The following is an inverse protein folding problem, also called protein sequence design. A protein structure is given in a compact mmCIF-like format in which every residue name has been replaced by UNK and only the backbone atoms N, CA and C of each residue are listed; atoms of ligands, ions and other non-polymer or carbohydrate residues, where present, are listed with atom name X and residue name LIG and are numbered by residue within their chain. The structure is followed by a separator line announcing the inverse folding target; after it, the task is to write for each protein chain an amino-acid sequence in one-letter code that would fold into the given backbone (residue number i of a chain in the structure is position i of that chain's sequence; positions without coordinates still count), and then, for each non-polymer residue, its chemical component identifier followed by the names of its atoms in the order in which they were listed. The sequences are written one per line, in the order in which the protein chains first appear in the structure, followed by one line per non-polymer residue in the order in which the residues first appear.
data_IF_742218761989
#
_entry.id   IF_742218761989
#
_cell.length_a   1.000
_cell.length_b   1.000
_cell.length_c   1.000
_cell.angle_alpha   90.00
_cell.angle_beta   90.00
_cell.angle_gamma   90.00
#
_symmetry.space_group_name_H-M   'P 1'
#
loop_
_entity.id
_entity.type
_entity.pdbx_description
1 polymer ?
#
# COMPACT_ATOMS: atom_id res chain seq x y z
N UNK A 1 -10.12 -13.39 -20.17
CA UNK A 1 -9.08 -12.47 -19.33
C UNK A 1 -9.38 -12.61 -17.72
N UNK A 2 -7.78 -12.38 -17.12
CA UNK A 2 -6.95 -13.01 -16.04
C UNK A 2 -8.07 -11.73 -14.89
N UNK A 3 -8.59 -12.16 -13.67
CA UNK A 3 -8.60 -11.50 -12.50
C UNK A 3 -7.00 -10.41 -12.27
N UNK A 4 -7.71 -9.37 -11.89
CA UNK A 4 -6.38 -8.50 -11.91
C UNK A 4 -5.64 -8.77 -10.49
N UNK A 5 -4.10 -8.60 -10.32
CA UNK A 5 -3.36 -9.27 -9.61
C UNK A 5 -3.15 -8.00 -8.27
N UNK A 6 -3.68 -8.23 -7.48
CA UNK A 6 -3.57 -7.11 -6.39
C UNK A 6 -2.34 -7.68 -5.01
N UNK A 7 -1.63 -6.91 -4.76
CA UNK A 7 -0.38 -6.76 -4.07
C UNK A 7 -0.54 -5.69 -2.67
N UNK A 8 -0.71 -6.22 -1.68
CA UNK A 8 -0.22 -5.64 -0.90
C UNK A 8 1.02 -5.80 -0.39
N UNK A 9 2.00 -4.08 0.07
CA UNK A 9 3.25 -3.84 0.54
C UNK A 9 3.06 -3.26 1.59
N UNK A 10 4.42 -3.36 2.38
CA UNK A 10 4.69 -2.12 3.70
C UNK A 10 6.37 -2.66 3.72
N UNK A 11 7.22 -1.74 4.18
CA UNK A 11 8.42 -1.58 4.46
C UNK A 11 9.00 -1.28 5.57
N UNK A 12 9.88 -1.60 5.86
CA UNK A 12 10.98 -0.98 6.97
C UNK A 12 12.14 -0.72 6.65
N UNK A 13 12.42 0.91 7.37
CA UNK A 13 13.66 1.13 7.15
C UNK A 13 14.38 1.47 8.38
N UNK A 14 16.09 1.16 7.89
CA UNK A 14 16.64 1.96 9.04
C UNK A 14 16.90 3.31 8.51
N UNK A 15 17.45 4.23 10.03
CA UNK A 15 17.48 5.50 9.74
C UNK A 15 19.02 5.40 9.02
N UNK A 16 19.80 6.92 8.67
CA UNK A 16 21.02 7.05 8.55
C UNK A 16 21.33 7.33 9.93
N UNK A 17 22.79 6.84 10.28
CA UNK A 17 23.78 6.81 11.05
C UNK A 17 24.98 7.85 10.95
N UNK A 18 24.64 9.03 11.73
CA UNK A 18 25.37 9.89 11.42
C UNK A 18 26.12 10.57 12.74
N UNK A 19 26.94 11.21 12.61
CA UNK A 19 27.88 12.38 14.14
C UNK A 19 27.12 13.43 14.05
N UNK A 20 26.89 13.71 15.30
CA UNK A 20 26.72 15.41 16.16
C UNK A 20 27.14 15.85 16.84
N UNK A 21 27.79 16.77 17.30
CA UNK A 21 28.17 17.35 18.53
C UNK A 21 26.82 18.09 19.28
N UNK A 22 25.84 17.89 19.13
CA UNK A 22 24.78 18.71 19.58
C UNK A 22 22.92 17.67 19.48
N UNK A 23 21.80 17.43 20.45
CA UNK A 23 21.38 16.82 20.60
C UNK A 23 20.00 17.64 19.90
N UNK A 24 20.21 19.12 20.05
CA UNK A 24 19.50 19.91 19.75
C UNK A 24 19.26 20.08 18.25
N UNK A 25 18.11 20.91 17.75
CA UNK A 25 18.21 20.90 15.89
C UNK A 25 19.50 21.41 15.42
N UNK A 26 19.47 21.24 14.76
CA UNK A 26 20.86 21.48 13.83
C UNK A 26 20.44 20.75 12.37
N UNK A 27 20.87 21.51 10.98
CA UNK A 27 20.81 21.08 9.81
C UNK A 27 22.28 19.89 9.74
N UNK A 28 21.49 18.61 9.51
CA UNK A 28 23.06 17.51 9.56
C UNK A 28 23.33 17.45 7.77
N UNK A 29 24.96 18.16 7.96
CA UNK A 29 25.30 18.21 6.18
C UNK A 29 25.60 16.52 5.84
N UNK A 30 25.63 16.72 4.65
CA UNK A 30 25.77 14.95 3.89
C UNK A 30 27.21 14.65 4.50
N UNK A 31 28.27 15.47 4.98
CA UNK A 31 29.36 14.83 5.21
C UNK A 31 29.82 14.52 6.56
N UNK A 32 28.65 14.68 6.99
CA UNK A 32 28.31 13.87 9.03
C UNK A 32 28.01 12.52 8.44
N UNK A 33 27.13 11.78 7.47
CA UNK A 33 26.25 10.59 7.34
C UNK A 33 27.69 9.64 7.01
N UNK A 34 27.95 8.61 8.51
CA UNK A 34 28.46 7.57 8.42
C UNK A 34 28.20 6.55 7.55
N UNK A 35 26.79 6.26 7.46
CA UNK A 35 25.66 5.23 6.93
C UNK A 35 24.08 5.70 6.31
N UNK A 36 24.36 5.92 5.10
CA UNK A 36 22.70 6.67 4.57
C UNK A 36 21.90 5.24 5.23
N UNK A 37 20.43 5.79 4.70
CA UNK A 37 19.20 4.80 5.40
C UNK A 37 19.18 3.83 4.59
N UNK A 38 18.44 2.93 4.79
CA UNK A 38 18.51 1.34 3.69
C UNK A 38 16.68 0.69 4.43
N UNK A 39 16.42 -0.13 3.47
CA UNK A 39 15.51 -0.79 3.63
C UNK A 39 15.71 -2.11 4.34
N UNK A 40 15.11 -2.49 5.68
CA UNK A 40 15.85 -3.31 6.71
C UNK A 40 15.03 -4.82 5.99
N UNK A 41 14.22 -5.01 5.83
CA UNK A 41 12.79 -5.77 5.62
C UNK A 41 11.51 -5.43 5.02
N UNK A 42 10.72 -5.70 4.13
CA UNK A 42 9.46 -5.59 3.91
C UNK A 42 8.93 -6.93 3.68
N UNK A 43 7.40 -6.83 3.90
CA UNK A 43 6.36 -7.69 3.65
C UNK A 43 5.55 -7.31 2.59
N UNK A 44 5.11 -8.83 2.09
CA UNK A 44 4.03 -8.15 1.10
C UNK A 44 3.07 -9.47 0.98
N UNK A 45 2.03 -9.18 0.30
CA UNK A 45 0.76 -10.27 0.35
C UNK A 45 -0.04 -10.23 -0.96
N UNK A 46 -0.46 -11.13 -1.56
CA UNK A 46 -1.38 -11.30 -2.78
C UNK A 46 -2.80 -11.27 -1.76
N UNK A 47 -3.72 -10.53 -2.72
CA UNK A 47 -5.07 -10.54 -2.36
C UNK A 47 -5.80 -11.80 -1.91
N UNK A 48 -6.11 -11.71 -0.76
CA UNK A 48 -7.17 -13.07 -0.37
C UNK A 48 -6.23 -14.17 0.12
N UNK A 49 -4.93 -14.37 -0.11
CA UNK A 49 -3.96 -15.18 0.37
C UNK A 49 -4.10 -15.19 1.35
N UNK A 50 -3.51 -16.63 2.17
CA UNK A 50 -3.50 -16.83 3.54
C UNK A 50 -1.46 -16.25 3.88
N UNK A 51 -1.13 -16.67 2.95
CA UNK A 51 0.85 -15.93 2.71
C UNK A 51 1.23 -14.48 3.25
N UNK A 52 2.19 -14.70 3.50
CA UNK A 52 2.49 -13.12 3.46
C UNK A 52 4.11 -13.46 2.98
N UNK A 53 4.48 -13.06 2.27
CA UNK A 53 6.10 -12.87 1.70
C UNK A 53 6.60 -12.32 2.50
N UNK A 54 7.65 -12.30 3.38
CA UNK A 54 8.19 -11.65 4.26
C UNK A 54 9.92 -11.66 3.69
N UNK A 55 10.64 -10.72 3.35
CA UNK A 55 11.84 -10.27 2.53
C UNK A 55 12.63 -9.70 3.68
N UNK A 56 13.88 -9.84 3.89
CA UNK A 56 14.88 -9.33 4.75
C UNK A 56 16.38 -9.36 4.35
N UNK A 57 17.01 -8.17 4.35
CA UNK A 57 18.69 -7.96 4.24
C UNK A 57 19.33 -9.34 4.91
N UNK A 58 18.78 -9.73 6.12
CA UNK A 58 19.44 -10.90 6.80
C UNK A 58 19.07 -12.31 6.86
N UNK A 59 17.95 -12.23 5.83
CA UNK A 59 17.21 -13.90 5.23
C UNK A 59 18.03 -14.08 3.66
N UNK A 60 17.88 -13.06 3.23
CA UNK A 60 17.80 -13.02 1.66
C UNK A 60 19.32 -12.32 0.79
N UNK A 61 19.69 -11.43 1.91
CA UNK A 61 20.60 -10.56 1.23
C UNK A 61 19.95 -9.38 1.01
N UNK A 62 20.39 -8.47 0.59
CA UNK A 62 19.94 -7.16 -0.02
C UNK A 62 19.84 -7.39 -1.26
N UNK A 63 20.30 -8.26 -2.29
CA UNK A 63 19.99 -7.84 -3.31
C UNK A 63 19.12 -9.09 -4.06
N UNK A 64 18.91 -10.25 -2.96
CA UNK A 64 18.31 -11.34 -3.19
C UNK A 64 16.56 -10.56 -2.63
N UNK A 65 16.49 -10.16 -1.58
CA UNK A 65 15.38 -9.28 -1.63
C UNK A 65 14.85 -8.26 -2.34
N UNK A 66 15.31 -7.18 -2.67
CA UNK A 66 15.17 -6.37 -4.01
C UNK A 66 15.05 -6.91 -5.40
N UNK A 67 15.70 -8.09 -5.45
CA UNK A 67 15.20 -8.80 -6.59
C UNK A 67 13.70 -9.92 -6.47
N UNK A 68 13.00 -10.31 -5.22
CA UNK A 68 12.25 -10.52 -5.09
C UNK A 68 11.37 -10.09 -4.37
N UNK A 69 11.23 -8.72 -4.32
CA UNK A 69 9.90 -8.11 -4.03
C UNK A 69 9.97 -7.34 -5.79
N UNK A 70 10.73 -6.92 -6.41
CA UNK A 70 10.77 -6.56 -7.83
C UNK A 70 9.94 -7.39 -8.84
N UNK A 71 10.08 -8.61 -8.45
CA UNK A 71 9.59 -9.53 -9.34
C UNK A 71 7.97 -9.54 -8.70
N UNK A 72 7.50 -9.68 -7.30
CA UNK A 72 6.10 -9.45 -6.93
C UNK A 72 5.52 -7.83 -7.31
N UNK A 73 6.33 -6.90 -7.60
CA UNK A 73 5.70 -5.61 -7.96
C UNK A 73 5.72 -6.15 -9.12
N UNK A 74 6.63 -6.87 -10.27
CA UNK A 74 6.84 -6.54 -11.53
C UNK A 74 5.11 -7.32 -12.30
N UNK A 75 4.35 -8.30 -11.42
CA UNK A 75 3.34 -9.31 -11.47
C UNK A 75 2.05 -8.52 -11.22
N UNK A 76 2.42 -7.26 -10.20
CA UNK A 76 0.89 -6.37 -9.71
C UNK A 76 -0.07 -5.46 -10.75
N UNK A 77 -1.13 -5.87 -10.64
CA UNK A 77 -1.48 -4.85 -11.17
C UNK A 77 -2.50 -3.44 -10.77
N UNK A 78 -2.46 -3.49 -9.48
CA UNK A 78 -2.34 -2.73 -8.38
C UNK A 78 -1.52 -2.86 -7.32
N UNK A 79 -1.20 -1.82 -6.78
CA UNK A 79 -0.26 -1.94 -5.37
C UNK A 79 -0.69 -1.59 -4.48
N UNK A 80 -1.18 -1.90 -3.13
CA UNK A 80 -1.97 -1.68 -1.93
C UNK A 80 -0.93 -1.32 -0.88
N UNK A 81 -0.92 0.27 -0.26
CA UNK A 81 -0.22 0.46 0.94
C UNK A 81 -1.10 1.18 1.56
N UNK A 82 -0.21 1.85 2.92
CA UNK A 82 -0.26 2.67 3.71
C UNK A 82 0.94 3.83 3.82
N UNK A 83 0.39 4.97 3.09
CA UNK A 83 1.70 6.19 2.75
C UNK A 83 2.57 5.76 1.51
N UNK A 84 2.61 4.56 1.16
CA UNK A 84 3.91 3.45 0.02
C UNK A 84 3.70 4.94 -1.07
N UNK A 85 2.74 5.26 -1.33
CA UNK A 85 3.20 6.71 -2.87
C UNK A 85 4.13 7.22 -2.63
N UNK A 86 4.22 7.62 -0.76
CA UNK A 86 4.98 9.12 -0.85
C UNK A 86 6.41 8.35 0.11
N UNK A 87 6.38 6.71 0.14
CA UNK A 87 7.55 6.14 0.90
C UNK A 87 7.81 5.02 0.88
N UNK A 88 7.46 4.05 0.82
CA UNK A 88 7.39 2.46 0.08
C UNK A 88 8.29 2.58 -1.22
N UNK A 89 7.09 3.31 -2.50
CA UNK A 89 7.67 3.01 -3.89
C UNK A 89 8.78 4.35 -4.46
N UNK A 90 8.58 5.42 -3.81
CA UNK A 90 10.21 6.40 -3.36
C UNK A 90 11.06 5.00 -3.17
N UNK A 91 11.30 4.82 -2.01
CA UNK A 91 12.16 3.61 -1.76
C UNK A 91 12.46 2.48 -2.65
N UNK A 92 11.32 1.85 -2.65
CA UNK A 92 12.15 0.38 -3.48
C UNK A 92 12.53 0.79 -4.76
N UNK A 93 11.95 2.11 -5.45
CA UNK A 93 13.04 2.70 -6.60
C UNK A 93 14.37 3.19 -6.58
N UNK A 94 14.28 3.60 -5.70
CA UNK A 94 15.69 4.16 -5.18
C UNK A 94 16.85 3.17 -5.24
N UNK A 95 16.20 1.97 -4.40
CA UNK A 95 17.06 1.14 -4.04
C UNK A 95 17.68 -0.22 -5.41
N UNK A 96 16.24 0.16 -6.70
CA UNK A 96 16.38 -0.82 -7.68
C UNK A 96 17.10 0.16 -8.37
N UNK A 97 17.43 1.70 -8.39
CA UNK A 97 18.63 2.24 -9.45
C UNK A 97 19.95 1.87 -8.71
N UNK A 98 19.75 2.06 -7.45
CA UNK A 98 21.24 1.82 -6.90
C UNK A 98 21.67 0.30 -7.46
N UNK A 99 21.24 -0.89 -7.46
CA UNK A 99 21.23 -2.44 -7.84
C UNK A 99 21.42 -2.53 -9.29
N UNK A 100 20.63 -1.23 -9.86
CA UNK A 100 21.10 -1.44 -11.37
C UNK A 100 19.96 -2.42 -11.96
N UNK A 101 18.49 -2.49 -11.39
CA UNK A 101 16.73 -3.15 -11.71
C UNK A 101 16.40 -1.98 -12.69
N UNK A 102 15.70 -2.23 -13.11
CA UNK A 102 14.90 -1.40 -14.29
C UNK A 102 13.68 -1.30 -13.63
N UNK A 103 12.73 -0.45 -13.81
CA UNK A 103 11.66 -0.01 -13.03
C UNK A 103 10.63 -1.36 -13.30
N UNK A 104 9.79 -2.04 -11.93
CA UNK A 104 8.88 -2.80 -12.61
C UNK A 104 7.73 -2.39 -13.45
N UNK A 105 6.96 -3.67 -14.19
CA UNK A 105 6.25 -3.43 -14.86
C UNK A 105 4.81 -2.09 -14.49
N UNK A 106 4.76 -1.36 -15.34
CA UNK A 106 3.37 -0.41 -14.64
C UNK A 106 2.10 -0.75 -14.05
N UNK A 107 2.17 -0.83 -12.48
CA UNK A 107 1.32 -0.95 -11.69
C UNK A 107 0.15 0.01 -11.13
N UNK A 108 -0.81 -0.01 -10.83
CA UNK A 108 -1.63 1.63 -10.08
C UNK A 108 -1.67 0.92 -8.49
N UNK A 109 -0.79 2.31 -8.03
CA UNK A 109 -0.87 2.38 -6.61
C UNK A 109 -2.26 2.97 -6.44
N UNK A 110 -2.45 2.19 -5.33
CA UNK A 110 -3.81 2.53 -4.04
C UNK A 110 -3.27 2.84 -3.27
N UNK A 111 -2.79 4.26 -2.45
CA UNK A 111 -3.00 4.86 -1.25
C UNK A 111 -4.14 4.79 -0.55
N UNK A 112 -3.69 4.04 0.25
CA UNK A 112 -4.98 4.01 1.56
C UNK A 112 -5.01 5.74 2.56
N UNK A 113 -3.76 5.32 2.88
CA UNK A 113 -3.74 7.18 3.81
C UNK A 113 -3.86 8.02 3.29
N UNK A 114 -3.98 8.18 1.58
CA UNK A 114 -4.58 9.42 0.89
C UNK A 114 -6.47 9.06 0.64
N UNK A 115 -6.46 7.87 0.66
CA UNK A 115 -7.75 7.94 0.50
C UNK A 115 -8.56 8.25 1.68
N UNK A 116 -7.97 7.98 2.97
CA UNK A 116 -8.15 8.35 4.62
C UNK A 116 -8.32 10.24 4.40
N UNK A 117 -7.41 10.88 4.23
CA UNK A 117 -7.37 12.04 4.18
C UNK A 117 -8.21 12.90 3.45
N UNK A 118 -8.96 12.01 2.11
CA UNK A 118 -9.61 12.83 0.98
C UNK A 118 -11.24 12.29 1.77
N UNK A 119 -11.11 11.62 1.98
CA UNK A 119 -12.79 10.98 2.40
C UNK A 119 -13.23 10.77 3.87
N UNK A 120 -12.14 10.58 4.94
CA UNK A 120 -12.70 10.78 6.28
C UNK A 120 -11.84 11.77 7.08
N UNK A 121 -12.37 12.22 8.25
CA UNK A 121 -12.16 13.44 9.42
C UNK A 121 -12.12 11.92 10.74
N UNK A 122 -10.94 11.30 10.81
CA UNK A 122 -10.48 11.09 12.09
C UNK A 122 -9.61 11.46 12.88
N UNK A 123 -9.40 11.71 13.99
CA UNK A 123 -7.82 12.20 14.80
C UNK A 123 -6.60 12.12 14.03
N UNK A 124 -6.53 10.96 14.01
CA UNK A 124 -5.36 10.40 13.43
C UNK A 124 -5.26 9.85 11.93
N UNK A 125 -4.08 9.78 11.06
CA UNK A 125 -4.09 9.37 9.90
C UNK A 125 -2.91 8.08 9.94
N UNK A 126 -2.77 7.80 11.18
CA UNK A 126 -2.00 6.20 11.31
C UNK A 126 -2.52 5.11 11.39
N UNK A 127 -1.88 4.20 10.32
CA UNK A 127 -2.65 2.48 10.08
C UNK A 127 -2.94 2.09 11.60
N UNK A 128 -2.85 1.83 12.40
CA UNK A 128 -2.88 1.30 14.22
C UNK A 128 -4.33 2.35 14.47
N UNK A 129 -4.54 3.75 14.01
CA UNK A 129 -5.68 4.50 14.30
C UNK A 129 -6.70 3.82 13.63
N UNK A 130 -6.83 3.82 12.62
CA UNK A 130 -7.57 3.25 11.14
C UNK A 130 -8.09 1.93 11.78
N UNK A 131 -7.14 0.91 12.04
CA UNK A 131 -7.58 -0.04 12.70
C UNK A 131 -8.43 -0.74 13.67
N UNK A 132 -8.41 0.24 14.76
CA UNK A 132 -8.88 0.40 15.91
C UNK A 132 -9.96 0.94 15.36
N UNK A 133 -10.05 2.09 14.70
CA UNK A 133 -11.40 2.94 14.53
C UNK A 133 -12.37 1.77 13.68
N UNK A 134 -11.93 0.80 12.83
CA UNK A 134 -12.45 0.09 12.07
C UNK A 134 -12.71 -1.12 12.29
N UNK A 135 -12.58 -1.71 13.63
CA UNK A 135 -12.79 -2.58 14.74
C UNK A 135 -12.06 -3.52 14.10
N UNK A 136 -10.70 -3.48 13.32
CA UNK A 136 -10.00 -4.63 12.49
C UNK A 136 -8.82 -5.51 13.80
N UNK A 137 -8.72 -4.38 14.28
CA UNK A 137 -7.61 -4.87 15.56
C UNK A 137 -6.70 -3.74 15.65
N UNK A 138 -5.49 -3.75 16.53
CA UNK A 138 -4.03 -2.78 16.88
C UNK A 138 -2.70 -3.42 16.48
N UNK A 139 -1.99 -2.62 15.76
CA UNK A 139 -0.85 -2.86 15.90
C UNK A 139 -0.16 -3.36 17.06
N UNK A 140 0.33 -4.23 16.73
CA UNK A 140 1.96 -4.80 18.02
C UNK A 140 2.38 -3.88 18.45
N UNK A 141 2.72 -3.16 19.59
CA UNK A 141 3.68 -2.54 20.13
C UNK A 141 5.09 -2.47 19.70
N UNK A 142 5.93 -2.03 19.06
CA UNK A 142 7.33 -2.27 19.06
C UNK A 142 8.32 -1.39 19.97
N UNK A 143 9.01 -2.19 20.51
CA UNK A 143 10.26 -1.45 21.20
C UNK A 143 10.80 -0.21 20.95
N UNK A 144 10.09 0.85 20.15
CA UNK A 144 10.82 1.43 19.90
C UNK A 144 11.71 1.59 19.20
N UNK A 145 12.89 2.77 19.23
CA UNK A 145 14.53 2.60 18.27
C UNK A 145 15.66 1.57 18.53
N UNK A 146 15.19 0.93 19.82
CA UNK A 146 15.84 -0.19 20.67
C UNK A 146 15.72 -1.51 19.28
N UNK A 147 15.10 -1.10 18.75
CA UNK A 147 14.68 -2.70 18.31
C UNK A 147 15.01 -2.42 16.63
N UNK A 148 15.52 -1.36 15.86
CA UNK A 148 16.21 -1.42 14.90
C UNK A 148 17.52 -0.97 15.08
N UNK A 149 17.85 -0.71 16.41
CA UNK A 149 19.10 -0.39 16.80
C UNK A 149 19.97 -2.24 17.17
N UNK A 150 19.23 -3.33 17.88
CA UNK A 150 19.88 -4.31 17.70
C UNK A 150 20.25 -5.39 16.74
N UNK A 151 19.17 -5.10 15.67
CA UNK A 151 18.76 -4.69 13.97
C UNK A 151 20.04 -4.58 13.80
N UNK A 152 20.45 -3.23 13.25
CA UNK A 152 21.68 -2.82 12.60
C UNK A 152 22.87 -2.82 13.49
N UNK A 153 23.46 -2.83 14.11
CA UNK A 153 24.39 -2.88 15.51
C UNK A 153 24.83 -4.82 15.94
N UNK A 154 23.88 -5.64 15.35
CA UNK A 154 23.87 -7.07 15.14
C UNK A 154 24.21 -7.37 16.47
N UNK A 155 23.35 -7.23 17.35
CA UNK A 155 23.11 -7.09 18.95
C UNK A 155 23.07 -8.51 19.65
N UNK A 156 23.67 -8.65 20.67
CA UNK A 156 23.54 -10.34 21.39
C UNK A 156 21.69 -10.83 21.32
N UNK A 157 21.19 -9.91 20.96
CA UNK A 157 19.45 -9.74 21.10
C UNK A 157 18.81 -9.67 19.43
N UNK A 158 19.87 -9.83 18.83
CA UNK A 158 19.52 -9.65 17.34
C UNK A 158 18.43 -10.72 16.62
N UNK A 159 18.33 -11.51 17.06
CA UNK A 159 17.29 -12.48 16.66
C UNK A 159 16.24 -12.87 17.15
N UNK A 160 16.32 -12.37 18.30
CA UNK A 160 14.31 -11.91 18.75
C UNK A 160 14.24 -10.02 18.23
N UNK A 161 14.72 -9.58 18.20
CA UNK A 161 14.85 -8.16 17.46
C UNK A 161 14.11 -8.69 16.02
N UNK A 162 15.11 -9.58 15.33
CA UNK A 162 14.44 -10.00 13.65
C UNK A 162 12.98 -10.74 13.52
N UNK A 163 12.83 -11.23 14.48
CA UNK A 163 11.02 -11.79 15.10
C UNK A 163 10.38 -11.34 15.08
N UNK A 164 10.25 -10.07 16.14
CA UNK A 164 9.68 -8.75 16.56
C UNK A 164 8.89 -8.03 15.07
N UNK A 165 10.20 -7.73 14.56
CA UNK A 165 10.47 -7.25 13.19
C UNK A 165 9.51 -7.76 12.24
N UNK A 166 9.54 -9.17 12.05
CA UNK A 166 9.17 -9.31 11.14
C UNK A 166 7.88 -9.75 10.94
N UNK A 167 7.12 -10.15 12.34
CA UNK A 167 5.53 -9.57 13.28
C UNK A 167 4.91 -8.59 13.09
N UNK A 168 6.10 -7.66 13.21
CA UNK A 168 5.51 -6.02 12.92
C UNK A 168 5.06 -6.29 11.81
N UNK A 169 6.19 -6.25 10.84
CA UNK A 169 5.62 -5.64 9.28
C UNK A 169 4.95 -6.76 8.70
N UNK A 170 4.90 -8.21 8.99
CA UNK A 170 3.87 -9.11 8.64
C UNK A 170 2.55 -8.30 8.94
N UNK A 171 1.88 -8.19 10.22
CA UNK A 171 1.07 -7.59 11.03
C UNK A 171 0.67 -6.65 9.73
N UNK A 172 1.51 -5.53 9.81
CA UNK A 172 1.04 -4.10 8.96
C UNK A 172 0.46 -4.79 7.76
N UNK A 173 0.65 -5.59 6.41
CA UNK A 173 0.31 -5.97 5.88
C UNK A 173 -1.07 -6.43 5.25
N UNK A 174 -1.18 -7.05 6.59
CA UNK A 174 -2.55 -8.40 6.97
C UNK A 174 -3.55 -6.81 7.59
N UNK A 175 -3.43 -5.84 8.12
CA UNK A 175 -4.35 -4.81 8.96
C UNK A 175 -4.30 -3.66 7.62
N UNK A 176 -3.20 -3.70 6.64
CA UNK A 176 -3.27 -2.48 5.27
C UNK A 176 -4.57 -3.28 4.36
N UNK A 177 -4.51 -4.85 4.20
CA UNK A 177 -5.28 -5.38 3.55
C UNK A 177 -6.74 -5.40 3.88
N UNK A 178 -7.15 -6.24 5.61
CA UNK A 178 -8.62 -5.59 5.89
C UNK A 178 -8.61 -4.18 6.28
N UNK A 179 -7.97 -3.17 6.34
CA UNK A 179 -8.56 -1.97 5.75
C UNK A 179 -9.31 -1.25 4.37
N UNK A 180 -8.07 -2.28 3.28
CA UNK A 180 -8.25 -2.00 2.12
C UNK A 180 -9.59 -2.45 1.76
N UNK A 181 -10.08 -3.78 2.07
CA UNK A 181 -11.61 -4.18 1.81
C UNK A 181 -12.59 -3.42 2.64
N UNK A 182 -12.60 -2.68 3.71
CA UNK A 182 -13.25 -2.06 4.64
C UNK A 182 -13.54 -0.81 3.86
N UNK A 183 -12.45 0.03 3.38
CA UNK A 183 -12.41 1.14 2.67
C UNK A 183 -13.09 0.83 0.90
N UNK A 184 -13.04 -0.21 0.77
CA UNK A 184 -13.39 -0.71 -0.72
C UNK A 184 -14.07 0.44 -1.62
N UNK A 185 -15.29 0.49 -0.79
CA UNK A 185 -16.61 1.62 -1.56
C UNK A 185 -16.33 2.80 -1.53
N UNK A 186 -14.87 3.55 -1.08
CA UNK A 186 -14.65 4.66 -1.03
C UNK A 186 -13.04 5.39 -2.21
N UNK A 187 -12.67 3.93 -2.16
CA UNK A 187 -11.42 3.88 -2.72
C UNK A 187 -11.61 4.47 -4.63
N UNK A 188 -10.68 5.10 -4.87
CA UNK A 188 -10.80 5.99 -6.50
C UNK A 188 -9.77 5.07 -7.51
N UNK A 189 -9.56 4.83 -8.55
CA UNK A 189 -8.37 4.71 -9.43
C UNK A 189 -8.56 3.10 -9.65
N UNK A 190 -9.42 2.19 -8.64
CA UNK A 190 -9.53 0.80 -9.10
C UNK A 190 -10.48 0.53 -9.99
N UNK A 191 -10.62 0.26 -11.22
CA UNK A 191 -11.30 -0.63 -12.02
C UNK A 191 -11.25 -1.57 -12.65
N UNK A 192 -11.74 -2.81 -11.83
CA UNK A 192 -11.39 -4.56 -11.71
C UNK A 192 -12.39 -5.09 -12.65
N UNK A 193 -13.42 -3.82 -13.05
CA UNK A 193 -14.43 -4.53 -14.50
C UNK A 193 -13.80 -4.30 -15.69
N UNK A 194 -12.70 -3.84 -15.82
CA UNK A 194 -11.69 -3.72 -16.83
C UNK A 194 -10.89 -5.17 -17.38
N UNK A 195 -10.93 -6.00 -16.39
CA UNK A 195 -10.13 -7.47 -16.46
C UNK A 195 -11.03 -8.18 -16.49
N UNK A 196 -12.15 -8.47 -16.09
CA UNK A 196 -13.20 -9.17 -16.16
C UNK A 196 -14.30 -9.08 -17.23
N UNK A 197 -14.31 -7.90 -17.59
CA UNK A 197 -15.49 -7.38 -19.05
C UNK A 197 -16.94 -7.48 -18.22
N UNK A 198 -17.69 -6.76 -18.86
CA UNK A 198 -19.37 -6.79 -18.77
C UNK A 198 -19.52 -5.85 -17.56
N UNK A 199 -20.76 -5.78 -16.93
CA UNK A 199 -21.73 -5.03 -16.17
C UNK A 199 -21.22 -5.21 -14.62
N UNK A 200 -19.85 -5.01 -13.94
CA UNK A 200 -19.11 -5.63 -12.85
C UNK A 200 -18.91 -4.26 -11.90
N UNK A 201 -18.90 -3.73 -10.61
CA UNK A 201 -18.51 -2.95 -9.91
C UNK A 201 -16.85 -3.06 -10.28
N UNK A 202 -16.46 -1.28 -10.45
CA UNK A 202 -15.31 -0.68 -10.47
C UNK A 202 -14.44 -1.43 -9.31
N UNK A 203 -15.00 -1.29 -8.26
CA UNK A 203 -13.98 -1.74 -7.24
C UNK A 203 -13.86 -3.02 -6.30
N UNK A 204 -14.79 -4.04 -6.81
CA UNK A 204 -14.51 -5.05 -6.49
C UNK A 204 -14.96 -6.31 -7.59
N UNK A 205 -15.56 -5.95 -9.10
CA UNK A 205 -15.43 -7.18 -9.67
C UNK A 205 -16.67 -7.94 -9.82
N UNK A 206 -17.51 -7.84 -8.09
CA UNK A 206 -18.70 -8.36 -8.22
C UNK A 206 -20.10 -7.74 -9.24
N UNK A 207 -20.75 -9.10 -9.57
CA UNK A 207 -22.10 -8.37 -10.95
C UNK A 207 -23.30 -8.58 -9.86
N UNK A 208 -22.94 -8.22 -8.60
CA UNK A 208 -24.31 -7.87 -7.72
C UNK A 208 -24.73 -6.87 -7.66
N UNK A 209 -24.81 -6.16 -8.52
CA UNK A 209 -25.41 -4.55 -8.71
C UNK A 209 -26.70 -4.09 -8.73
N UNK A 210 -27.61 -3.54 -8.21
CA UNK A 210 -28.47 -2.90 -8.13
C UNK A 210 -28.82 -1.65 -8.99
N UNK A 211 -29.85 -1.71 -9.30
CA UNK A 211 -30.01 0.20 -10.22
C UNK A 211 -30.21 0.77 -8.69
N UNK A 212 -29.92 2.09 -8.89
CA UNK A 212 -29.98 3.48 -7.99
C UNK A 212 -29.92 4.45 -8.75
N UNK A 213 -31.30 4.87 -8.86
CA UNK A 213 -31.29 6.93 -9.54
C UNK A 213 -30.32 6.47 -10.70
N UNK A 214 -29.95 7.93 -10.97
CA UNK A 214 -29.49 8.75 -12.23
C UNK A 214 -27.76 9.03 -12.01
N UNK A 215 -27.05 9.05 -12.56
CA UNK A 215 -25.57 9.68 -12.42
C UNK A 215 -26.13 10.79 -13.96
N UNK A 216 -25.87 12.19 -13.32
CA UNK A 216 -26.17 12.75 -14.06
C UNK A 216 -24.49 13.80 -13.78
N UNK A 217 -24.46 13.97 -15.58
CA UNK A 217 -22.72 14.65 -15.71
C UNK A 217 -22.95 15.53 -17.04
N UNK A 218 -21.62 16.33 -17.34
CA UNK A 218 -21.35 16.97 -18.06
C UNK A 218 -22.03 16.06 -19.58
N UNK A 219 -21.51 15.26 -19.43
CA UNK A 219 -21.44 14.31 -20.94
C UNK A 219 -23.08 13.89 -21.06
N UNK A 220 -23.49 13.44 -20.50
CA UNK A 220 -24.86 13.05 -19.62
C UNK A 220 -25.87 12.59 -18.82
N UNK A 221 -26.91 11.55 -18.94
CA UNK A 221 -27.17 11.03 -17.66
C UNK A 221 -27.37 9.47 -17.95
N UNK A 222 -26.52 8.66 -17.25
CA UNK A 222 -26.09 7.20 -16.83
C UNK A 222 -26.94 6.54 -15.84
N UNK A 223 -27.35 5.41 -16.28
CA UNK A 223 -28.26 4.67 -15.01
C UNK A 223 -27.01 4.34 -13.71
N UNK A 224 -27.01 4.57 -12.57
CA UNK A 224 -26.15 4.19 -11.26
C UNK A 224 -26.93 3.27 -10.35
N UNK A 225 -25.67 2.73 -10.20
CA UNK A 225 -25.97 1.21 -10.01
C UNK A 225 -24.98 1.00 -8.50
N UNK A 226 -25.97 -0.19 -7.67
CA UNK A 226 -24.61 0.10 -5.95
C UNK A 226 -24.77 -1.11 -6.17
N UNK A 227 -23.45 -1.75 -6.21
CA UNK A 227 -22.91 -3.10 -5.40
C UNK A 227 -23.51 -3.28 -3.54
N UNK A 228 -24.27 -4.45 -3.93
CA UNK A 228 -24.78 -5.00 -2.58
C UNK A 228 -22.99 -5.94 -2.08
N UNK A 229 -22.09 -6.23 -2.70
CA UNK A 229 -21.32 -6.87 -1.98
C UNK A 229 -19.85 -6.46 -1.28
N UNK A 230 -19.80 -4.75 -2.12
CA UNK A 230 -19.01 -3.84 -1.38
C UNK A 230 -19.32 -2.59 -0.92
N UNK A 231 -20.43 -2.28 -1.52
CA UNK A 231 -21.26 -1.41 -1.29
C UNK A 231 -20.65 0.03 -2.20
N UNK A 232 -19.66 -0.36 -2.59
CA UNK A 232 -19.38 0.98 -4.00
C UNK A 232 -20.48 1.25 -4.57
N UNK A 233 -20.39 2.75 -5.15
CA UNK A 233 -20.91 3.05 -6.53
C UNK A 233 -20.40 3.17 -7.83
N UNK A 234 -21.50 2.90 -8.70
CA UNK A 234 -21.05 2.75 -10.23
C UNK A 234 -21.94 3.28 -11.10
N UNK A 235 -21.41 3.38 -12.30
CA UNK A 235 -22.68 4.05 -13.49
C UNK A 235 -22.78 2.64 -14.69
N UNK A 236 -23.13 2.76 -15.51
CA UNK A 236 -23.39 2.03 -17.11
C UNK A 236 -22.51 2.91 -17.47
N UNK A 237 -21.67 2.16 -18.45
CA UNK A 237 -20.94 3.06 -19.55
C UNK A 237 -21.94 3.64 -20.64
N UNK A 238 -23.28 2.88 -20.68
CA UNK A 238 -23.71 3.55 -22.23
C UNK A 238 -25.30 4.59 -21.18
N UNK A 239 -24.72 5.67 -21.74
CA UNK A 239 -25.74 7.09 -21.77
C UNK A 239 -27.14 6.62 -21.70
N UNK A 240 -28.28 7.06 -21.16
CA UNK A 240 -29.76 6.84 -21.23
C UNK A 240 -30.22 8.23 -21.78
N UNK A 241 -29.07 9.20 -21.72
CA UNK A 241 -29.44 10.70 -22.69
C UNK A 241 -28.01 11.48 -22.53
N UNK A 242 -27.67 11.76 -23.90
CA UNK A 242 -26.42 12.36 -24.48
C UNK A 242 -27.01 13.69 -24.04
N UNK A 243 -25.90 15.05 -23.23
CA UNK A 243 -26.03 16.37 -23.92
C UNK A 243 -25.82 16.32 -25.32
N UNK A 244 -26.36 16.75 -26.43
CA UNK A 244 -26.23 17.49 -27.33
C UNK A 244 -25.71 19.04 -27.62
N UNK A 245 -24.24 19.23 -26.65
CA UNK A 245 -24.34 20.58 -26.81
C UNK A 245 -22.66 20.53 -28.04
N UNK A 246 -23.08 20.20 -29.10
CA UNK A 246 -22.47 20.47 -30.46
C UNK A 246 -22.51 22.21 -30.52
N UNK A 247 -21.14 22.95 -29.97
CA UNK A 247 -20.70 23.75 -30.74
C UNK A 247 -19.14 23.74 -31.31
#
# INVERSE_FOLDING_TARGET
MSDPRILTLDIETAPATVYTYSLFQKVIGIGNVIEGPRILCLAAKWHGSRDVFFLSEWSQGREGMLKAIHQLMDEADYIISWNGQRFDVPWLNGEFLKVGLEPPSPHRDIDLMLTAKKRFRFLSNKLDWYARELGIGQKVNHQGIGLWRSIMEDADDVEDARKIMRRYNVQDVRLTEQIFDRMRPWIQGINMALFQGGTRCRNCGSVHLIKKGFAITTQGKYQRLKCTACGAWTREKKAIYTSNTGA
#
